data_IF_948109862427
#
_entry.id   IF_948109862427
#
_cell.length_a   1.000
_cell.length_b   1.000
_cell.length_c   1.000
_cell.angle_alpha   90.00
_cell.angle_beta   90.00
_cell.angle_gamma   90.00
#
_symmetry.space_group_name_H-M   'P 1'
#
loop_
_entity.id
_entity.type
_entity.pdbx_description
1 polymer ?
#
# COMPACT_ATOMS: atom_id res chain seq x y z
N UNK A 1 -7.39 -11.67 -9.18
CA UNK A 1 -6.26 -10.90 -9.21
C UNK A 1 -5.74 -12.02 -7.93
N UNK A 2 -3.94 -11.91 -8.17
CA UNK A 2 -3.06 -12.04 -6.97
C UNK A 2 -3.64 -11.19 -5.92
N UNK A 3 -3.40 -12.27 -4.86
CA UNK A 3 -3.85 -11.50 -3.52
C UNK A 3 -3.24 -10.58 -2.71
N UNK A 4 -1.42 -10.66 -3.50
CA UNK A 4 -0.90 -9.47 -2.84
C UNK A 4 -1.17 -8.33 -3.47
N UNK A 5 -1.19 -8.43 -4.88
CA UNK A 5 -1.94 -6.78 -5.03
C UNK A 5 -3.29 -6.49 -4.74
N UNK A 6 -4.28 -7.22 -4.60
CA UNK A 6 -5.55 -7.16 -3.79
C UNK A 6 -5.42 -6.38 -2.46
N UNK A 7 -4.21 -7.26 -1.57
CA UNK A 7 -4.23 -6.64 -0.78
C UNK A 7 -3.72 -4.68 -0.42
N UNK A 8 -2.34 -4.70 -1.80
CA UNK A 8 -1.81 -3.18 -1.91
C UNK A 8 -3.21 -2.39 -2.14
N UNK A 9 -3.95 -2.84 -3.26
CA UNK A 9 -4.79 -1.89 -3.30
C UNK A 9 -6.19 -1.70 -2.53
N UNK A 10 -6.15 -2.49 -1.18
CA UNK A 10 -7.34 -2.27 -0.73
C UNK A 10 -6.48 -1.20 0.62
N UNK A 11 -5.27 -1.48 0.69
CA UNK A 11 -4.31 -0.39 1.50
C UNK A 11 -4.32 0.80 0.60
N UNK A 12 -4.28 0.70 -0.82
CA UNK A 12 -4.51 2.42 -1.13
C UNK A 12 -5.75 2.60 -1.21
N UNK A 13 -6.76 2.25 -1.32
CA UNK A 13 -7.88 2.40 -0.86
C UNK A 13 -8.15 2.73 0.56
N UNK A 14 -8.06 2.51 1.53
CA UNK A 14 -8.26 3.00 3.04
C UNK A 14 -7.13 4.04 3.21
N UNK A 15 -5.94 3.83 2.51
CA UNK A 15 -5.40 5.16 2.93
C UNK A 15 -5.67 6.57 2.03
N UNK A 16 -6.99 6.91 1.04
CA UNK A 16 -7.27 7.79 0.30
C UNK A 16 -8.83 7.60 0.64
N UNK A 17 -9.79 7.42 1.56
CA UNK A 17 -11.14 7.01 1.84
C UNK A 17 -10.69 7.95 2.81
N UNK A 18 -11.42 9.30 2.43
CA UNK A 18 -11.49 10.83 3.19
C UNK A 18 -13.08 10.61 4.34
N UNK A 19 -13.59 9.18 4.48
CA UNK A 19 -14.72 9.26 5.81
C UNK A 19 -13.66 8.91 6.66
N UNK A 20 -11.67 8.47 6.68
CA UNK A 20 -10.99 8.27 8.00
C UNK A 20 -10.26 9.98 8.09
N UNK A 21 -10.25 10.19 9.33
CA UNK A 21 -9.24 10.89 9.89
C UNK A 21 -8.03 10.79 9.42
N UNK A 22 -7.08 12.13 8.87
CA UNK A 22 -5.76 11.75 8.29
C UNK A 22 -4.53 10.93 9.30
N UNK A 23 -5.19 11.40 10.35
CA UNK A 23 -4.47 10.29 11.45
C UNK A 23 -4.33 9.26 11.42
N UNK A 24 -5.72 8.84 11.51
CA UNK A 24 -5.97 7.06 11.50
C UNK A 24 -5.48 6.73 10.55
N UNK A 25 -5.11 7.16 8.76
CA UNK A 25 -4.90 6.83 8.01
C UNK A 25 -3.15 6.62 8.02
N UNK A 26 -2.71 7.54 8.73
CA UNK A 26 -1.08 8.01 8.60
C UNK A 26 -0.74 6.36 9.51
N UNK A 27 -1.45 6.49 11.27
CA UNK A 27 -1.10 5.50 12.25
C UNK A 27 -1.56 4.31 11.40
N UNK A 28 -1.98 3.79 10.59
CA UNK A 28 -1.84 2.36 10.14
C UNK A 28 -0.75 2.16 9.53
N UNK A 29 -0.40 3.03 8.62
CA UNK A 29 0.77 2.94 7.93
C UNK A 29 2.09 2.73 8.37
N UNK A 30 2.38 3.75 9.51
CA UNK A 30 3.40 3.86 10.66
C UNK A 30 3.14 2.03 11.49
N UNK A 31 2.33 1.94 11.94
CA UNK A 31 2.08 0.77 12.61
C UNK A 31 2.54 -0.55 11.96
N UNK A 32 2.10 -0.86 10.85
CA UNK A 32 2.53 -1.92 9.90
C UNK A 32 4.12 -1.84 9.72
N UNK A 33 4.74 -0.70 9.02
CA UNK A 33 6.16 -0.74 8.99
C UNK A 33 6.93 -1.15 10.41
N UNK A 34 6.13 -0.73 12.19
CA UNK A 34 6.57 -1.39 13.04
C UNK A 34 6.48 -2.42 13.37
N UNK A 35 5.45 -2.93 13.30
CA UNK A 35 5.11 -4.19 13.76
C UNK A 35 4.76 -5.22 12.59
N UNK A 36 5.03 -4.96 11.59
CA UNK A 36 4.98 -6.20 10.30
C UNK A 36 6.01 -5.35 8.85
N UNK A 37 7.12 -5.57 9.68
CA UNK A 37 8.26 -4.80 8.45
C UNK A 37 8.18 -5.46 7.35
N UNK A 38 8.03 -7.29 7.70
CA UNK A 38 8.25 -7.95 6.29
C UNK A 38 7.03 -7.58 5.15
N UNK A 39 6.13 -7.29 5.88
CA UNK A 39 4.41 -7.07 5.12
C UNK A 39 4.37 -5.09 4.33
N UNK A 40 5.83 -4.70 4.86
CA UNK A 40 5.53 -3.13 4.65
C UNK A 40 6.76 -3.03 3.66
N UNK A 41 7.83 -4.12 3.77
CA UNK A 41 8.67 -4.78 2.28
C UNK A 41 7.57 -5.15 1.10
N UNK A 42 7.17 -5.93 1.49
CA UNK A 42 6.28 -6.66 0.14
C UNK A 42 5.30 -5.47 -0.52
N UNK A 43 4.49 -4.51 0.03
CA UNK A 43 4.28 -3.37 0.28
C UNK A 43 4.74 -2.77 -1.12
N UNK A 44 5.68 -2.30 -0.33
CA UNK A 44 6.94 -1.34 -1.39
C UNK A 44 7.60 -2.12 -2.55
N UNK A 45 7.69 -3.45 -2.53
CA UNK A 45 7.99 -3.69 -3.39
C UNK A 45 7.02 -4.00 -4.92
N UNK A 46 5.42 -4.25 -4.40
CA UNK A 46 4.02 -4.20 -4.69
C UNK A 46 4.33 -2.93 -5.68
N UNK A 47 4.28 -1.82 -5.21
CA UNK A 47 4.23 -0.18 -5.51
C UNK A 47 5.42 -0.17 -6.89
N UNK A 48 6.72 -0.13 -6.36
CA UNK A 48 7.03 -0.33 -7.39
C UNK A 48 7.17 -1.33 -8.48
N UNK A 49 6.89 -2.39 -8.48
CA UNK A 49 5.98 -2.91 -9.97
C UNK A 49 5.38 -2.65 -10.98
N UNK A 50 4.07 -2.22 -9.52
CA UNK A 50 3.65 -1.33 -10.79
C UNK A 50 3.82 0.13 -11.19
N UNK A 51 4.80 0.61 -10.65
CA UNK A 51 5.31 2.35 -11.49
C UNK A 51 6.08 1.77 -12.47
N UNK A 52 6.76 0.39 -12.64
CA UNK A 52 7.42 0.01 -14.06
C UNK A 52 6.57 -0.30 -14.46
N UNK A 53 5.75 -1.03 -14.46
CA UNK A 53 4.58 -1.25 -15.56
C UNK A 53 3.84 -0.37 -15.87
N UNK A 54 3.53 1.15 -15.26
CA UNK A 54 3.03 2.35 -15.64
C UNK A 54 4.09 3.24 -16.32
N UNK A 55 5.35 3.04 -16.33
CA UNK A 55 6.35 3.05 -17.19
C UNK A 55 6.33 2.73 -18.66
N UNK A 56 6.37 1.72 -18.62
CA UNK A 56 6.91 0.99 -19.71
C UNK A 56 5.35 0.88 -20.64
N UNK A 57 4.28 0.31 -20.12
CA UNK A 57 3.35 1.03 -20.81
C UNK A 57 2.64 2.06 -21.34
N UNK A 58 3.52 3.19 -21.26
CA UNK A 58 3.52 4.65 -21.89
C UNK A 58 4.48 4.77 -22.56
#
# INVERSE_FOLDING_TARGET
PDFKLLRYFALLDFLNDQQYPPDLRRNLLGRIKVEKPELFEQLAQQEEKLLKQSKQSK
#
